data_IF_141165009365
#
_entry.id   IF_141165009365
#
_cell.length_a   1.000
_cell.length_b   1.000
_cell.length_c   1.000
_cell.angle_alpha   90.00
_cell.angle_beta   90.00
_cell.angle_gamma   90.00
#
_symmetry.space_group_name_H-M   'P 1'
#
loop_
_entity.id
_entity.type
_entity.pdbx_description
1 polymer ?
#
# COMPACT_ATOMS: atom_id res chain seq x y z
N UNK A 1 29.51 -16.48 -15.27
CA UNK A 1 28.12 -15.39 -16.57
C UNK A 1 27.32 -16.07 -16.59
N UNK A 2 26.83 -16.69 -15.36
CA UNK A 2 25.68 -17.57 -15.18
C UNK A 2 24.88 -16.73 -13.68
N UNK A 3 25.09 -15.56 -13.13
CA UNK A 3 25.06 -14.86 -11.97
C UNK A 3 24.22 -14.32 -11.71
N UNK A 4 23.79 -12.75 -13.02
CA UNK A 4 23.10 -11.62 -13.09
C UNK A 4 21.45 -11.82 -12.54
N UNK A 5 21.10 -12.61 -13.40
CA UNK A 5 20.03 -13.35 -13.75
C UNK A 5 18.37 -13.39 -12.64
N UNK A 6 19.45 -14.06 -11.84
CA UNK A 6 18.42 -14.58 -10.85
C UNK A 6 18.26 -13.22 -9.83
N UNK A 7 18.16 -11.98 -9.43
CA UNK A 7 18.68 -11.26 -8.72
C UNK A 7 17.44 -10.43 -9.41
N UNK A 8 17.08 -10.09 -10.44
CA UNK A 8 16.39 -9.15 -10.91
C UNK A 8 15.14 -9.49 -10.95
N UNK A 9 14.19 -11.01 -10.23
CA UNK A 9 12.96 -11.13 -11.32
C UNK A 9 12.38 -11.15 -9.85
N UNK A 10 13.22 -10.86 -8.40
CA UNK A 10 11.89 -10.49 -6.95
C UNK A 10 11.74 -8.98 -6.90
N UNK A 11 11.80 -7.90 -7.66
CA UNK A 11 11.74 -6.86 -7.46
C UNK A 11 10.46 -6.10 -9.02
N UNK A 12 9.43 -6.87 -8.74
CA UNK A 12 8.29 -5.92 -9.16
C UNK A 12 8.14 -4.75 -8.35
N UNK A 13 8.16 -4.03 -8.29
CA UNK A 13 8.00 -2.41 -7.65
C UNK A 13 6.70 -1.76 -7.72
N UNK A 14 5.93 -2.46 -7.19
CA UNK A 14 4.37 -1.93 -7.24
C UNK A 14 4.35 -0.56 -7.11
N UNK A 15 4.56 0.24 -7.79
CA UNK A 15 4.13 2.06 -8.16
C UNK A 15 2.97 2.48 -8.21
N UNK A 16 2.23 2.00 -7.39
CA UNK A 16 1.00 2.37 -7.38
C UNK A 16 0.61 3.36 -5.99
N UNK A 17 0.23 4.67 -6.42
CA UNK A 17 -0.07 5.78 -5.65
C UNK A 17 -0.51 5.02 -4.83
N UNK A 18 -0.47 5.84 -3.73
CA UNK A 18 -1.42 5.17 -2.50
C UNK A 18 -3.13 5.39 -2.40
N UNK A 19 -3.64 4.40 -2.91
CA UNK A 19 -4.62 4.20 -2.80
C UNK A 19 -5.24 3.11 -1.90
N UNK A 20 -6.97 2.75 -1.91
CA UNK A 20 -7.07 1.78 -1.43
C UNK A 20 -6.82 0.40 -2.01
N UNK A 21 -6.15 0.28 -3.07
CA UNK A 21 -6.05 -0.71 -4.75
C UNK A 21 -3.93 -1.17 -3.78
N UNK A 22 -3.24 -0.06 -3.63
CA UNK A 22 -1.79 -0.02 -3.22
C UNK A 22 -2.24 -0.62 -1.80
N UNK A 23 -2.85 -0.70 -1.00
CA UNK A 23 -2.62 -1.44 0.25
C UNK A 23 -3.23 -2.65 0.07
N UNK A 24 -4.41 -3.27 -0.71
CA UNK A 24 -4.70 -4.46 -1.08
C UNK A 24 -3.40 -5.07 -1.63
N UNK A 25 -3.18 -4.70 -2.69
CA UNK A 25 -1.79 -5.24 -3.71
C UNK A 25 -0.60 -5.80 -2.87
N UNK A 26 -0.42 -5.00 -1.69
CA UNK A 26 0.79 -5.11 -0.66
C UNK A 26 -0.08 -5.71 0.28
N UNK A 27 -0.94 -5.99 0.87
CA UNK A 27 -1.55 -7.19 2.20
C UNK A 27 -1.74 -8.29 0.92
N UNK A 28 -1.97 -8.58 0.19
CA UNK A 28 -2.37 -9.84 -0.65
C UNK A 28 -0.59 -10.40 -1.04
N UNK A 29 0.15 -9.44 -1.70
CA UNK A 29 1.96 -10.14 -1.72
C UNK A 29 2.62 -10.07 -0.36
N UNK A 30 2.00 -9.15 0.42
CA UNK A 30 2.48 -10.00 2.31
C UNK A 30 2.18 -11.08 2.61
N UNK A 31 1.01 -11.31 2.23
CA UNK A 31 0.31 -12.75 2.24
C UNK A 31 0.85 -13.95 1.86
N UNK A 32 1.60 -13.45 0.59
CA UNK A 32 1.97 -14.43 -0.55
C UNK A 32 3.56 -14.43 0.22
N UNK A 33 4.48 -14.07 1.04
CA UNK A 33 5.59 -14.00 1.93
C UNK A 33 6.37 -13.53 0.81
N UNK A 34 6.31 -12.31 -0.10
CA UNK A 34 6.87 -11.92 -1.02
C UNK A 34 7.47 -10.77 -0.69
N UNK A 35 7.85 -10.07 0.57
CA UNK A 35 8.19 -9.17 1.09
C UNK A 35 8.24 -7.40 0.84
N UNK A 36 6.72 -7.26 0.51
CA UNK A 36 6.47 -6.05 -0.40
C UNK A 36 7.11 -4.73 0.55
N UNK A 37 7.67 -4.01 -0.44
CA UNK A 37 7.66 -2.73 0.08
C UNK A 37 6.86 -1.44 -0.47
N UNK A 38 6.28 -0.67 0.05
CA UNK A 38 5.54 0.18 -0.60
C UNK A 38 5.80 1.65 -0.38
N UNK A 39 6.09 2.50 -1.35
CA UNK A 39 6.79 4.15 -0.73
C UNK A 39 5.35 4.56 -0.83
N UNK A 40 4.65 5.56 0.03
CA UNK A 40 3.75 6.43 0.41
C UNK A 40 3.84 7.85 -0.77
N UNK A 41 5.04 8.92 -0.04
CA UNK A 41 5.75 9.37 -0.86
C UNK A 41 4.30 10.58 0.12
N UNK A 42 4.45 11.78 -0.28
CA UNK A 42 3.84 13.18 0.60
C UNK A 42 2.54 13.37 0.76
N UNK A 43 1.75 12.46 0.42
CA UNK A 43 -0.22 12.25 0.52
C UNK A 43 -0.29 11.23 1.39
N UNK A 44 0.45 10.13 2.26
CA UNK A 44 -0.67 8.62 2.43
C UNK A 44 -1.96 8.77 2.79
N UNK A 45 -2.07 8.33 1.83
CA UNK A 45 -3.57 7.80 1.51
C UNK A 45 -4.39 8.44 0.31
N UNK A 46 -3.53 9.08 -0.66
CA UNK A 46 -4.45 9.52 -1.48
C UNK A 46 -5.83 10.22 -1.68
N UNK A 47 -6.54 10.37 -2.80
CA UNK A 47 -8.06 11.32 -2.77
C UNK A 47 -9.00 11.18 -1.70
N UNK A 48 -8.82 10.31 -1.02
CA UNK A 48 -9.77 9.47 0.54
C UNK A 48 -9.19 10.28 1.30
N UNK A 49 -7.99 11.03 1.68
CA UNK A 49 -7.22 11.63 2.44
C UNK A 49 -8.16 13.42 2.70
N UNK A 50 -9.34 13.38 1.62
CA UNK A 50 -9.68 14.75 1.24
C UNK A 50 -11.24 14.54 1.69
N UNK A 51 -11.48 13.29 2.15
CA UNK A 51 -13.04 13.11 1.77
C UNK A 51 -13.66 12.76 3.58
N UNK A 52 -14.50 13.64 4.11
CA UNK A 52 -15.03 13.25 5.56
C UNK A 52 -15.65 12.41 5.55
N UNK A 53 -16.30 11.68 4.37
CA UNK A 53 -17.25 10.53 4.98
C UNK A 53 -17.29 9.31 2.91
N UNK A 54 -17.31 8.09 3.91
CA UNK A 54 -17.08 7.05 2.81
C UNK A 54 -18.64 6.34 3.36
N UNK A 55 -19.49 6.15 2.17
CA UNK A 55 -20.77 5.33 3.04
C UNK A 55 -20.59 3.89 2.07
N UNK A 56 -20.19 4.19 0.66
CA UNK A 56 -20.19 2.95 -0.31
C UNK A 56 -19.03 1.85 -0.60
N UNK A 57 -18.00 1.87 0.55
CA UNK A 57 -17.19 0.50 0.73
C UNK A 57 -17.60 -0.41 1.44
N UNK A 58 -17.51 -1.26 0.81
CA UNK A 58 -17.92 -2.67 1.74
C UNK A 58 -17.25 -2.91 3.21
N UNK A 59 -18.28 -3.47 4.04
CA UNK A 59 -17.54 -3.27 5.14
C UNK A 59 -17.56 -2.56 6.48
N UNK A 60 -17.71 -1.49 5.93
CA UNK A 60 -18.52 0.09 7.26
C UNK A 60 -19.87 -0.18 6.82
N UNK A 61 -20.58 -0.40 7.40
CA UNK A 61 -22.39 -0.41 7.38
C UNK A 61 -22.44 0.95 7.89
N UNK A 62 -22.03 1.70 8.75
CA UNK A 62 -22.18 2.93 8.85
C UNK A 62 -21.63 4.23 8.46
N UNK A 63 -21.27 4.03 7.29
CA UNK A 63 -19.76 4.71 6.51
C UNK A 63 -18.59 5.12 7.34
N UNK A 64 -17.27 5.42 6.94
CA UNK A 64 -15.82 5.57 8.00
C UNK A 64 -15.44 7.21 7.33
N UNK A 65 -14.59 7.29 8.10
CA UNK A 65 -13.81 8.50 7.04
C UNK A 65 -12.78 8.19 6.31
N UNK A 66 -12.71 8.79 5.61
CA UNK A 66 -11.77 8.60 4.57
C UNK A 66 -10.03 8.71 4.94
N UNK A 67 -9.54 9.43 5.38
CA UNK A 67 -8.10 9.06 6.28
C UNK A 67 -8.47 8.01 7.70
N UNK A 68 -9.66 7.77 8.15
CA UNK A 68 -9.41 6.60 8.94
C UNK A 68 -9.65 5.34 8.41
N UNK A 69 -10.34 4.83 7.47
CA UNK A 69 -10.28 4.08 6.50
C UNK A 69 -9.14 3.45 5.85
N UNK A 70 -8.24 4.84 5.16
CA UNK A 70 -6.99 4.72 4.81
C UNK A 70 -5.74 4.03 6.17
N UNK A 71 -5.95 4.58 7.39
CA UNK A 71 -5.40 4.23 8.70
C UNK A 71 -5.75 2.38 8.77
N UNK A 72 -6.71 2.12 8.77
CA UNK A 72 -6.70 0.90 9.04
C UNK A 72 -6.37 -0.14 7.82
N UNK A 73 -6.72 0.24 6.59
CA UNK A 73 -6.39 -0.49 5.35
C UNK A 73 -4.35 -0.30 5.95
N UNK A 74 -3.52 0.84 6.04
CA UNK A 74 -2.36 0.34 6.40
C UNK A 74 -2.27 -0.62 7.36
N UNK A 75 -2.79 -0.37 8.49
CA UNK A 75 -2.61 -1.47 9.81
C UNK A 75 -2.69 -2.88 9.62
N UNK A 76 -3.83 -2.99 8.51
CA UNK A 76 -4.41 -4.96 7.86
C UNK A 76 -2.89 -5.19 6.97
N UNK A 77 -2.63 -4.39 6.27
CA UNK A 77 -1.25 -4.91 5.46
C UNK A 77 -0.29 -4.82 6.32
N UNK A 78 0.04 -4.02 6.85
CA UNK A 78 1.06 -3.94 7.94
C UNK A 78 1.32 -5.42 9.03
N UNK A 79 0.46 -5.53 9.11
CA UNK A 79 0.05 -6.91 10.08
C UNK A 79 0.62 -7.89 9.21
N UNK A 80 0.38 -8.05 8.07
CA UNK A 80 0.95 -9.08 7.23
C UNK A 80 2.54 -8.98 6.79
N UNK A 81 2.97 -7.80 7.23
CA UNK A 81 4.10 -7.76 6.30
C UNK A 81 4.62 -6.95 5.35
N UNK A 82 3.77 -6.51 5.53
CA UNK A 82 3.96 -5.00 4.00
C UNK A 82 4.63 -4.33 4.44
N UNK A 83 6.07 -3.31 4.21
CA UNK A 83 6.64 -2.39 4.76
C UNK A 83 6.12 -0.96 3.88
N UNK A 84 6.04 0.01 4.62
CA UNK A 84 4.97 1.40 4.23
C UNK A 84 6.40 2.19 4.39
N UNK A 85 7.45 3.14 3.75
CA UNK A 85 7.58 4.03 3.60
C UNK A 85 7.16 5.39 3.15
N UNK A 86 7.36 6.44 3.93
CA UNK A 86 6.22 7.76 3.84
C UNK A 86 6.92 8.16 3.21
N UNK A 87 8.52 8.04 2.55
CA UNK A 87 8.98 8.99 1.56
C UNK A 87 8.95 8.55 0.60
N UNK A 88 9.50 9.55 -0.40
CA UNK A 88 9.52 9.28 -1.85
C UNK A 88 10.59 9.07 -2.35
N UNK A 89 11.15 8.16 -2.84
CA UNK A 89 11.99 7.36 -3.44
C UNK A 89 12.57 8.39 -4.74
N UNK A 90 13.39 9.39 -4.27
CA UNK A 90 14.09 10.56 -5.26
C UNK A 90 15.43 9.22 -5.80
N UNK A 91 14.67 9.19 -6.96
CA UNK A 91 15.78 8.46 -7.82
C UNK A 91 16.57 9.55 -8.27
N UNK A 92 17.92 9.57 -7.98
CA UNK A 92 19.36 10.25 -8.61
C UNK A 92 19.75 8.86 -9.18
#
# INVERSE_FOLDING_TARGET
MLDAWSSQKAYERYHHRLRPAGYTAGLYAARAMLEPLMFAGYMSGGQLMLTSDIENFPGYPKGIGGPEMMMELREQAERFGLEVHDKERRFR
#
